data_IF_641660710343
#
_entry.id   IF_641660710343
#
_cell.length_a   1.000
_cell.length_b   1.000
_cell.length_c   1.000
_cell.angle_alpha   90.00
_cell.angle_beta   90.00
_cell.angle_gamma   90.00
#
_symmetry.space_group_name_H-M   'P 1'
#
loop_
_entity.id
_entity.type
_entity.pdbx_description
1 polymer ?
#
# COMPACT_ATOMS: atom_id res chain seq x y z
N UNK A 1 -25.84 19.65 13.75
CA UNK A 1 -24.54 19.54 12.89
C UNK A 1 -24.37 20.17 11.69
N UNK A 2 -23.63 21.24 11.99
CA UNK A 2 -23.08 21.84 10.93
C UNK A 2 -21.92 21.37 9.67
N UNK A 3 -22.67 21.08 8.42
CA UNK A 3 -22.46 20.92 7.02
C UNK A 3 -21.27 21.27 6.62
N UNK A 4 -19.78 21.54 6.80
CA UNK A 4 -18.75 22.34 6.09
C UNK A 4 -18.35 22.03 5.11
N UNK A 5 -17.92 22.37 3.90
CA UNK A 5 -18.04 22.32 2.68
C UNK A 5 -16.06 22.59 2.38
N UNK A 6 -15.55 21.12 2.52
CA UNK A 6 -13.93 21.07 2.20
C UNK A 6 -13.50 21.30 0.91
N UNK A 7 -13.15 22.51 0.35
CA UNK A 7 -12.84 22.77 -0.50
C UNK A 7 -11.10 22.59 -0.95
N UNK A 8 -9.98 22.41 0.03
CA UNK A 8 -9.01 22.49 -0.21
C UNK A 8 -8.68 21.06 1.01
N UNK A 9 -8.07 20.01 0.52
CA UNK A 9 -7.26 19.17 1.08
C UNK A 9 -5.75 19.54 1.23
N UNK A 10 -4.99 18.97 2.72
CA UNK A 10 -3.60 19.10 2.96
C UNK A 10 -3.46 17.59 2.03
N UNK A 11 -2.09 17.98 0.87
CA UNK A 11 -1.83 17.20 -0.14
C UNK A 11 -1.05 16.26 0.86
N UNK A 12 -0.01 16.78 1.44
CA UNK A 12 0.76 15.82 2.53
C UNK A 12 0.44 14.85 3.45
N UNK A 13 -1.28 15.58 4.41
CA UNK A 13 -1.70 14.91 5.67
C UNK A 13 -2.33 13.44 4.24
N UNK A 14 -2.96 13.83 3.24
CA UNK A 14 -3.38 12.81 2.12
C UNK A 14 -2.66 11.85 1.77
N UNK A 15 -1.23 12.34 1.52
CA UNK A 15 -0.04 10.81 1.06
C UNK A 15 -0.04 10.45 2.30
N UNK A 16 0.65 10.85 3.28
CA UNK A 16 0.88 10.21 4.53
C UNK A 16 -0.19 9.13 5.07
N UNK A 17 -1.22 9.32 4.82
CA UNK A 17 -2.41 8.61 5.09
C UNK A 17 -2.79 7.40 3.88
N UNK A 18 -2.76 8.04 3.19
CA UNK A 18 -2.78 6.68 1.89
C UNK A 18 -1.30 6.04 1.95
N UNK A 19 -0.01 6.49 2.42
CA UNK A 19 0.60 5.49 2.50
C UNK A 19 0.69 4.72 3.94
N UNK A 20 0.39 4.61 4.98
CA UNK A 20 -0.27 4.24 5.94
C UNK A 20 -1.09 2.84 5.72
N UNK A 21 -2.26 3.47 5.06
CA UNK A 21 -3.02 2.09 4.60
C UNK A 21 -2.28 1.12 3.16
N UNK A 22 -1.80 1.52 2.56
CA UNK A 22 -0.90 0.93 1.79
C UNK A 22 0.24 0.02 1.86
N UNK A 23 0.60 0.31 3.09
CA UNK A 23 1.66 -0.13 4.20
C UNK A 23 0.90 -1.45 4.36
N UNK A 24 -0.36 -1.26 4.93
CA UNK A 24 -0.98 -2.61 5.51
C UNK A 24 -1.20 -3.38 4.58
N UNK A 25 -1.94 -2.89 2.91
CA UNK A 25 -1.99 -3.83 2.10
C UNK A 25 -0.98 -3.99 1.65
N UNK A 26 0.02 -3.93 1.36
CA UNK A 26 1.17 -4.76 0.97
C UNK A 26 1.87 -5.19 1.76
N UNK A 27 1.66 -5.40 3.25
CA UNK A 27 2.34 -6.25 4.37
C UNK A 27 1.46 -7.54 4.48
N UNK A 28 -0.42 -7.45 4.14
CA UNK A 28 -1.25 -8.47 3.87
C UNK A 28 -0.60 -8.97 2.35
N UNK A 29 -0.48 -8.18 0.91
CA UNK A 29 -0.27 -8.86 0.02
C UNK A 29 1.57 -9.82 -0.12
N UNK A 30 2.02 -9.02 0.97
CA UNK A 30 2.97 -9.57 1.42
C UNK A 30 3.30 -10.90 2.10
N UNK A 31 2.35 -11.42 3.27
CA UNK A 31 2.09 -12.73 3.83
C UNK A 31 1.70 -13.38 2.89
N UNK A 32 0.70 -13.02 1.88
CA UNK A 32 -0.15 -14.12 1.18
C UNK A 32 1.12 -14.67 0.21
N UNK A 33 1.92 -13.77 -0.40
CA UNK A 33 2.98 -13.77 -0.80
C UNK A 33 4.26 -15.13 -0.16
N UNK A 34 4.68 -14.73 0.76
CA UNK A 34 4.95 -15.96 1.76
C UNK A 34 4.36 -17.44 1.57
N UNK A 35 3.44 -16.96 1.89
CA UNK A 35 2.46 -18.71 2.29
C UNK A 35 2.39 -19.28 0.85
N UNK A 36 2.14 -18.47 -0.39
CA UNK A 36 2.32 -18.84 -1.64
C UNK A 36 3.93 -19.91 -2.10
N UNK A 37 4.70 -18.81 -1.81
CA UNK A 37 6.11 -19.31 -1.93
C UNK A 37 6.54 -20.44 -1.35
N UNK A 38 5.86 -20.88 0.24
CA UNK A 38 5.98 -21.99 1.12
C UNK A 38 5.46 -23.00 0.22
N UNK A 39 4.54 -23.10 -0.35
CA UNK A 39 3.78 -24.10 -0.85
C UNK A 39 4.34 -24.51 -1.99
N UNK A 40 4.68 -23.17 -2.97
CA UNK A 40 5.21 -23.89 -3.86
C UNK A 40 6.52 -24.72 -3.82
N UNK A 41 7.00 -24.07 -3.04
CA UNK A 41 8.67 -24.70 -2.85
C UNK A 41 8.16 -26.39 -2.79
N UNK A 42 7.35 -26.41 -1.37
CA UNK A 42 7.10 -27.88 -1.28
C UNK A 42 6.44 -28.70 -2.08
N UNK A 43 6.02 -28.39 -3.68
CA UNK A 43 5.59 -28.91 -4.59
C UNK A 43 6.97 -29.45 -5.41
N UNK A 44 7.15 -28.39 -5.78
CA UNK A 44 9.23 -28.37 -6.68
C UNK A 44 9.84 -29.24 -5.65
N UNK A 45 9.97 -29.34 -4.70
CA UNK A 45 10.92 -29.97 -3.86
C UNK A 45 11.38 -31.74 -3.65
N UNK A 46 9.96 -31.92 -4.24
CA UNK A 46 9.50 -33.44 -4.53
C UNK A 46 9.94 -33.65 -6.22
N UNK A 47 10.60 -32.60 -6.73
CA UNK A 47 10.77 -33.81 -7.89
C UNK A 47 12.70 -32.82 -8.60
N UNK A 48 13.56 -31.79 -7.41
CA UNK A 48 14.46 -31.12 -7.37
C UNK A 48 15.59 -31.23 -6.24
N UNK A 49 16.38 -31.93 -5.85
CA UNK A 49 17.12 -31.50 -4.51
C UNK A 49 18.16 -30.68 -4.55
N UNK A 50 17.68 -29.47 -4.33
CA UNK A 50 18.57 -28.09 -4.81
C UNK A 50 18.33 -26.53 -4.27
N UNK A 51 17.02 -26.77 -3.36
CA UNK A 51 16.86 -25.11 -2.71
C UNK A 51 16.85 -25.40 -0.95
N UNK A 52 18.21 -25.05 -1.06
CA UNK A 52 18.22 -24.76 0.58
C UNK A 52 17.92 -23.82 1.27
N UNK A 53 16.97 -24.58 1.93
CA UNK A 53 16.06 -23.75 3.44
C UNK A 53 16.66 -22.54 3.44
N UNK A 54 18.07 -22.16 3.86
CA UNK A 54 18.49 -21.46 4.05
C UNK A 54 18.70 -20.23 3.35
N UNK A 55 18.84 -20.57 1.93
CA UNK A 55 19.05 -19.29 1.09
C UNK A 55 17.18 -18.20 0.69
N UNK A 56 16.09 -19.15 1.03
CA UNK A 56 14.82 -19.36 0.84
C UNK A 56 14.52 -18.33 1.58
N UNK A 57 14.89 -17.93 3.43
CA UNK A 57 14.29 -17.19 3.98
C UNK A 57 14.66 -16.00 3.96
N UNK A 58 16.03 -15.53 3.71
CA UNK A 58 17.03 -14.53 3.26
C UNK A 58 16.06 -13.91 2.12
N UNK A 59 16.03 -14.49 1.19
CA UNK A 59 15.26 -14.36 -0.21
C UNK A 59 13.66 -13.55 -0.05
N UNK A 60 12.83 -14.38 1.35
CA UNK A 60 11.78 -14.08 1.28
C UNK A 60 11.51 -12.56 2.10
N UNK A 61 12.23 -12.69 3.11
CA UNK A 61 12.88 -11.36 3.62
C UNK A 61 12.94 -10.23 2.87
N UNK A 62 13.78 -10.08 2.29
CA UNK A 62 14.40 -9.38 1.23
C UNK A 62 13.08 -9.09 0.49
N UNK A 63 12.23 -9.87 0.04
CA UNK A 63 11.09 -9.51 -1.02
C UNK A 63 10.03 -9.15 -0.14
N UNK A 64 9.45 -9.48 1.20
CA UNK A 64 8.80 -8.25 1.82
C UNK A 64 9.07 -7.43 2.55
N UNK A 65 10.58 -6.79 2.58
CA UNK A 65 11.13 -5.61 2.55
C UNK A 65 10.66 -4.53 1.17
N UNK A 66 11.18 -5.40 0.16
CA UNK A 66 10.96 -4.31 -1.32
C UNK A 66 9.11 -4.13 -1.78
N UNK A 67 8.30 -5.35 -1.18
CA UNK A 67 7.13 -4.90 -1.27
C UNK A 67 6.63 -3.98 -0.23
N UNK A 68 6.49 -4.27 1.11
CA UNK A 68 6.30 -3.22 1.67
C UNK A 68 6.90 -1.93 1.78
N UNK A 69 8.07 -1.44 1.40
CA UNK A 69 8.62 -0.20 1.12
C UNK A 69 8.14 0.18 -0.31
N UNK A 70 7.83 -0.38 -1.44
CA UNK A 70 7.27 0.15 -2.40
C UNK A 70 5.58 0.25 -2.21
N UNK A 71 4.68 -0.28 -1.42
CA UNK A 71 3.59 -0.41 -0.85
C UNK A 71 3.59 1.33 -0.68
N UNK A 72 4.45 1.61 0.82
CA UNK A 72 4.53 3.12 1.13
C UNK A 72 4.97 4.18 0.25
N UNK A 73 5.71 3.79 -0.69
CA UNK A 73 6.15 4.75 -1.81
C UNK A 73 5.16 5.21 -2.74
N UNK A 74 4.86 3.78 -3.23
CA UNK A 74 3.41 4.16 -4.32
C UNK A 74 2.49 4.82 -3.85
N UNK A 75 1.31 4.11 -2.07
CA UNK A 75 0.74 4.94 -1.66
C UNK A 75 1.00 6.36 -1.45
N UNK A 76 2.30 6.95 -0.84
CA UNK A 76 2.16 7.90 -0.90
C UNK A 76 2.08 8.88 -1.91
N UNK A 77 2.69 8.73 -2.89
CA UNK A 77 2.42 9.07 -4.23
C UNK A 77 0.70 9.34 -4.82
N UNK A 78 0.08 8.06 -5.46
CA UNK A 78 -0.98 8.15 -5.51
C UNK A 78 -1.92 8.71 -4.45
N UNK A 79 -1.71 8.91 -3.02
CA UNK A 79 -2.55 9.79 -2.59
C UNK A 79 -2.43 10.94 -2.32
N UNK A 80 -1.05 11.71 -2.94
CA UNK A 80 -0.43 13.18 -3.48
C UNK A 80 -0.82 13.56 -4.13
N UNK A 81 -1.10 12.59 -5.44
CA UNK A 81 -1.78 12.98 -6.96
C UNK A 81 -3.20 12.92 -6.60
N UNK A 82 -3.79 12.06 -6.05
CA UNK A 82 -5.80 12.31 -5.59
C UNK A 82 -5.84 13.67 -4.61
N UNK A 83 -5.24 13.46 -3.84
CA UNK A 83 -5.00 15.13 -3.31
C UNK A 83 -4.78 16.32 -3.95
N UNK A 84 -4.01 16.56 -5.03
CA UNK A 84 -3.35 17.42 -5.78
C UNK A 84 -4.86 17.55 -6.97
N UNK A 85 -5.42 16.75 -7.71
CA UNK A 85 -6.65 16.14 -8.16
C UNK A 85 -7.83 16.68 -7.57
N UNK A 86 -7.85 16.34 -6.43
CA UNK A 86 -9.13 16.86 -5.30
C UNK A 86 -8.89 18.58 -5.51
N UNK A 87 -8.07 18.95 -5.25
CA UNK A 87 -7.87 20.48 -5.20
C UNK A 87 -8.26 21.57 -6.29
N UNK A 88 -8.23 20.73 -7.41
CA UNK A 88 -8.24 21.29 -8.61
C UNK A 88 -10.00 21.02 -8.32
N UNK A 89 -10.39 19.88 -8.85
CA UNK A 89 -11.95 19.55 -8.81
C UNK A 89 -12.44 20.21 -7.93
N UNK A 90 -12.42 20.72 -6.81
CA UNK A 90 -12.75 20.93 -5.70
C UNK A 90 -13.14 22.34 -6.23
N UNK A 91 -12.23 23.22 -6.97
CA UNK A 91 -12.49 24.89 -7.26
C UNK A 91 -13.31 24.81 -8.69
N UNK A 92 -13.34 24.12 -9.10
CA UNK A 92 -14.75 23.55 -10.62
C UNK A 92 -15.97 23.40 -10.34
N UNK A 93 -16.49 22.16 -9.23
CA UNK A 93 -17.18 21.69 -8.70
C UNK A 93 -17.70 21.57 -7.44
N UNK A 94 -16.82 22.50 -6.64
CA UNK A 94 -17.73 22.71 -5.36
C UNK A 94 -16.61 21.29 -4.62
N UNK A 95 -16.85 21.75 -3.04
CA UNK A 95 -15.95 20.53 -2.16
C UNK A 95 -16.84 19.70 -2.14
N UNK A 96 -16.04 18.49 -1.01
CA UNK A 96 -16.83 17.81 -0.44
C UNK A 96 -17.46 18.13 0.56
N UNK A 97 -19.41 18.10 0.99
CA UNK A 97 -19.78 18.68 2.21
C UNK A 97 -19.33 17.14 3.45
N UNK A 98 -19.01 17.91 4.61
CA UNK A 98 -18.97 17.01 5.64
C UNK A 98 -19.54 17.52 6.77
N UNK A 99 -20.11 16.70 7.42
CA UNK A 99 -20.72 16.82 9.02
C UNK A 99 -19.54 16.92 9.99
N UNK A 100 -19.19 18.16 10.89
CA UNK A 100 -18.92 18.45 11.99
C UNK A 100 -19.66 18.03 12.60
N UNK A 101 -18.80 16.73 13.72
CA UNK A 101 -19.62 16.78 15.08
C UNK A 101 -18.76 17.77 15.71
#
# INVERSE_FOLDING_TARGET
METHEIKHVGVFSVAKFCAAISLIFSLISAAFSAIFLYFGINMVDAYTTTLTLSGGLATLAFTMLIIAVTGIIVGFISGAIAAFVYNIAAGIFGGIKVDLD
#
